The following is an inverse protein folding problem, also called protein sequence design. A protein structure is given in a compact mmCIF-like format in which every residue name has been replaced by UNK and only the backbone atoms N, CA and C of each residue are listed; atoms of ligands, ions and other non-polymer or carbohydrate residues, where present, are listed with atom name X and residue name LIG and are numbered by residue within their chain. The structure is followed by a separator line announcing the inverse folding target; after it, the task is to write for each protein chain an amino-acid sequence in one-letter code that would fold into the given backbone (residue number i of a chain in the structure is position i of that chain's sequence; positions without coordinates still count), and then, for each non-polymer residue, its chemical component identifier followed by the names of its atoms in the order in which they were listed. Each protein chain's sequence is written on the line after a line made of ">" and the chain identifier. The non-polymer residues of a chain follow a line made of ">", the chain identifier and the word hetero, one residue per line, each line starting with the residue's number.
data_IF_473647487768
#
_entry.id   IF_473647487768
#
_cell.length_a   1.000
_cell.length_b   1.000
_cell.length_c   1.000
_cell.angle_alpha   90.00
_cell.angle_beta   90.00
_cell.angle_gamma   90.00
#
_symmetry.space_group_name_H-M   'P 1'
#
loop_
_entity.id
_entity.type
_entity.pdbx_description
1 polymer ?
#
# COMPACT_ATOMS: atom_id res chain seq x y z
N UNK A 1 -27.27 22.99 -20.19
CA UNK A 1 -25.93 23.06 -19.32
C UNK A 1 -25.08 22.06 -19.22
N UNK A 2 -24.21 21.96 -19.70
CA UNK A 2 -22.71 20.93 -19.55
C UNK A 2 -22.85 20.58 -17.93
N UNK A 3 -23.49 20.16 -17.36
CA UNK A 3 -22.68 19.76 -15.92
C UNK A 3 -20.99 18.96 -16.20
N UNK A 4 -20.50 19.69 -15.75
CA UNK A 4 -18.81 18.99 -15.98
C UNK A 4 -18.83 18.84 -14.27
N UNK A 5 -18.49 17.09 -13.99
CA UNK A 5 -18.10 16.30 -13.51
C UNK A 5 -16.96 16.76 -12.88
N UNK A 6 -16.73 17.40 -12.00
CA UNK A 6 -15.19 17.32 -11.82
C UNK A 6 -14.75 16.27 -10.69
N UNK A 7 -14.00 15.16 -11.47
CA UNK A 7 -13.43 14.12 -10.48
C UNK A 7 -12.58 14.50 -9.29
N UNK A 8 -13.13 14.54 -8.11
CA UNK A 8 -11.89 14.80 -6.86
C UNK A 8 -11.68 13.54 -6.90
N UNK A 9 -10.28 13.75 -7.11
CA UNK A 9 -8.64 12.81 -6.71
C UNK A 9 -8.63 12.71 -4.77
N UNK A 10 -8.47 11.70 -4.58
CA UNK A 10 -7.62 12.06 -2.92
C UNK A 10 -6.65 13.08 -2.93
N UNK A 11 -5.99 12.83 -3.75
CA UNK A 11 -5.07 13.90 -4.26
C UNK A 11 -5.44 15.35 -4.07
N UNK A 12 -6.33 15.68 -4.83
CA UNK A 12 -6.97 16.87 -5.12
C UNK A 12 -8.03 17.73 -3.61
N UNK A 13 -8.25 16.25 -2.72
CA UNK A 13 -8.69 16.52 -1.30
C UNK A 13 -7.54 16.64 -0.21
N UNK A 14 -6.48 15.97 -0.70
CA UNK A 14 -4.93 16.48 0.05
C UNK A 14 -4.22 17.80 -0.56
N UNK A 15 -4.54 18.45 -1.57
CA UNK A 15 -3.85 19.51 -1.86
C UNK A 15 -4.79 20.94 -1.62
N UNK A 16 -6.26 20.55 -1.31
CA UNK A 16 -7.19 21.30 -1.09
C UNK A 16 -7.52 22.06 0.75
N UNK A 17 -6.56 20.65 1.46
CA UNK A 17 -6.28 20.88 2.82
C UNK A 17 -4.93 21.68 3.21
N UNK A 18 -4.10 21.34 2.21
CA UNK A 18 -2.43 22.29 2.61
C UNK A 18 -2.58 23.51 1.94
N UNK A 19 -3.65 23.73 1.11
CA UNK A 19 -4.31 24.86 0.71
C UNK A 19 -4.36 25.85 1.42
N UNK A 20 -5.63 25.25 2.46
CA UNK A 20 -6.06 25.95 3.47
C UNK A 20 -5.51 26.03 5.12
N UNK A 21 -4.69 25.00 4.90
CA UNK A 21 -3.91 25.30 6.24
C UNK A 21 -2.31 26.35 6.04
N UNK A 22 -2.04 26.65 4.85
CA UNK A 22 -1.42 27.82 4.40
C UNK A 22 -2.02 29.33 4.33
N UNK A 23 -3.11 28.93 3.86
CA UNK A 23 -4.13 30.59 4.43
C UNK A 23 -4.53 30.60 5.39
N UNK A 24 -5.45 30.06 6.40
CA UNK A 24 -5.62 30.11 7.51
C UNK A 24 -5.24 28.81 7.90
N UNK A 25 -4.36 28.58 9.19
CA UNK A 25 -4.24 27.43 9.99
C UNK A 25 -5.43 27.04 11.02
N UNK A 26 -5.79 27.80 11.47
CA UNK A 26 -7.21 28.09 12.46
C UNK A 26 -7.80 27.38 11.59
N UNK A 27 -8.54 27.61 10.32
CA UNK A 27 -10.30 27.34 9.92
C UNK A 27 -9.93 25.39 9.38
N UNK A 28 -8.43 25.32 9.13
CA UNK A 28 -8.14 24.09 8.76
C UNK A 28 -8.23 23.19 10.02
N UNK A 29 -7.51 23.97 11.03
CA UNK A 29 -8.49 22.53 12.65
C UNK A 29 -9.28 22.29 13.02
N UNK A 30 -10.14 23.63 12.58
CA UNK A 30 -11.42 23.85 12.77
C UNK A 30 -12.19 22.82 11.94
N UNK A 31 -11.48 22.91 10.64
CA UNK A 31 -12.65 21.86 9.22
C UNK A 31 -12.27 20.48 10.22
N UNK A 32 -10.92 20.15 10.58
CA UNK A 32 -10.68 18.90 10.75
C UNK A 32 -11.69 18.08 11.93
N UNK A 33 -11.37 19.33 13.41
CA UNK A 33 -12.85 18.95 14.11
C UNK A 33 -13.51 18.79 14.27
N UNK A 34 -14.54 19.61 12.95
CA UNK A 34 -15.82 19.23 12.96
C UNK A 34 -16.08 17.94 11.81
N UNK A 35 -15.23 17.80 10.74
CA UNK A 35 -15.66 16.53 9.87
C UNK A 35 -14.88 15.31 9.59
N UNK A 36 -13.96 15.10 11.40
CA UNK A 36 -13.18 13.99 11.23
C UNK A 36 -12.71 13.83 12.94
N UNK A 37 -13.83 12.84 13.33
CA UNK A 37 -13.76 12.49 15.11
C UNK A 37 -12.79 11.11 14.61
N UNK A 38 -11.27 11.08 14.59
CA UNK A 38 -10.91 9.95 14.43
C UNK A 38 -11.12 8.85 15.59
N UNK A 39 -11.86 9.35 16.79
CA UNK A 39 -12.29 8.18 17.94
C UNK A 39 -13.24 7.13 17.24
N UNK A 40 -14.56 7.71 16.63
CA UNK A 40 -15.22 7.22 15.97
C UNK A 40 -14.83 5.70 14.89
N UNK A 41 -13.31 6.12 14.72
CA UNK A 41 -13.00 4.96 13.97
C UNK A 41 -11.77 3.63 14.68
N UNK A 42 -12.01 3.95 15.86
CA UNK A 42 -10.77 3.08 16.90
C UNK A 42 -11.72 2.01 17.31
N UNK A 43 -11.66 0.88 17.53
CA UNK A 43 -11.78 -0.40 17.75
C UNK A 43 -11.52 -0.57 18.93
N UNK A 44 -12.48 -0.97 20.31
CA UNK A 44 -12.91 -1.03 20.88
C UNK A 44 -11.86 -1.67 21.84
N UNK A 45 -11.49 -2.87 21.19
CA UNK A 45 -10.35 -3.81 21.33
C UNK A 45 -9.06 -3.23 21.21
N UNK A 46 -8.81 -2.65 20.28
CA UNK A 46 -7.51 -1.26 20.38
C UNK A 46 -7.41 -0.42 21.60
N UNK A 47 -8.56 -0.22 21.45
CA UNK A 47 -8.73 1.17 23.22
C UNK A 47 -8.14 0.27 24.32
N UNK A 48 -8.65 -1.14 24.40
CA UNK A 48 -8.93 -1.85 25.81
C UNK A 48 -7.05 -2.15 25.62
N UNK A 49 -6.78 -2.49 24.38
CA UNK A 49 -5.33 -2.96 23.95
C UNK A 49 -4.15 -2.15 24.57
N UNK A 50 -4.54 -0.98 24.31
CA UNK A 50 -3.61 0.60 24.33
C UNK A 50 -3.78 0.32 25.89
N UNK A 51 -4.96 0.78 26.16
CA UNK A 51 -5.41 1.33 28.29
C UNK A 51 -5.07 0.29 28.95
N UNK A 52 -4.48 -0.74 28.80
CA UNK A 52 -4.41 -1.49 29.92
C UNK A 52 -4.63 -1.62 31.40
N UNK A 53 -5.42 -2.34 32.07
CA UNK A 53 -5.56 -1.65 33.21
C UNK A 53 -4.66 -2.05 34.22
N UNK A 54 -3.57 -2.79 33.81
CA UNK A 54 -2.01 -3.20 34.43
C UNK A 54 -1.04 -2.53 34.43
N UNK A 55 -0.20 -1.90 34.82
CA UNK A 55 1.03 -1.78 34.61
C UNK A 55 1.38 -0.04 34.71
N UNK A 56 1.94 0.71 34.28
CA UNK A 56 2.04 2.20 34.32
C UNK A 56 1.29 2.74 32.81
N UNK A 57 0.17 3.74 33.97
CA UNK A 57 -0.29 4.66 33.41
C UNK A 57 0.16 4.96 31.84
N UNK A 58 -0.89 5.17 30.38
CA UNK A 58 -0.52 6.10 29.45
C UNK A 58 -0.07 7.27 29.76
N UNK A 59 0.96 7.91 29.30
CA UNK A 59 1.07 9.19 29.52
C UNK A 59 0.11 10.05 28.07
N UNK A 60 0.34 9.67 26.83
CA UNK A 60 0.04 10.22 25.65
C UNK A 60 -1.02 9.19 25.07
N UNK A 61 -1.98 10.12 25.05
CA UNK A 61 -3.60 9.56 24.46
C UNK A 61 -3.50 8.54 23.05
N UNK A 62 -4.07 7.29 22.51
CA UNK A 62 -4.65 6.71 21.45
C UNK A 62 -4.95 7.85 20.56
N UNK A 63 -5.58 8.09 20.25
CA UNK A 63 -5.84 9.03 19.29
C UNK A 63 -4.94 10.31 18.79
N UNK A 64 -4.08 10.78 19.91
CA UNK A 64 -2.84 11.57 19.67
C UNK A 64 -2.02 11.00 18.77
N UNK A 65 -1.35 9.72 19.04
CA UNK A 65 -0.61 9.24 18.15
C UNK A 65 -1.39 9.20 16.58
N UNK A 66 -2.52 8.43 16.59
CA UNK A 66 -2.88 8.60 15.38
C UNK A 66 -3.33 9.55 14.79
N UNK A 67 -3.87 10.82 15.16
CA UNK A 67 -3.81 12.27 14.64
C UNK A 67 -2.77 12.04 14.05
N UNK A 68 -1.10 12.23 14.87
CA UNK A 68 -0.18 12.76 14.75
C UNK A 68 0.58 11.67 13.45
N UNK A 69 0.32 10.98 12.86
CA UNK A 69 0.36 9.65 11.78
C UNK A 69 -0.52 10.33 10.93
N UNK A 70 -1.45 10.93 11.19
CA UNK A 70 -2.67 11.18 10.39
C UNK A 70 -1.81 12.73 9.23
N UNK A 71 -1.84 13.77 9.98
CA UNK A 71 -0.94 14.60 10.07
C UNK A 71 0.38 14.54 9.21
N UNK A 72 1.13 13.52 9.98
CA UNK A 72 2.40 13.31 9.00
C UNK A 72 1.99 13.25 7.23
N UNK A 73 0.74 12.00 6.95
CA UNK A 73 0.49 12.26 5.81
C UNK A 73 -0.27 12.98 4.82
N UNK A 74 -1.16 13.87 5.86
CA UNK A 74 -1.60 15.32 5.03
C UNK A 74 -0.64 15.92 4.51
N UNK A 75 0.30 16.01 5.80
CA UNK A 75 1.53 17.10 5.08
C UNK A 75 2.80 16.69 4.20
N UNK A 76 2.68 14.86 4.30
CA UNK A 76 3.77 14.57 3.16
C UNK A 76 5.06 14.61 4.22
N UNK A 77 5.23 14.33 5.38
CA UNK A 77 6.31 14.82 6.31
C UNK A 77 6.96 13.32 6.27
N UNK A 78 8.09 12.97 5.38
CA UNK A 78 9.36 11.90 5.20
C UNK A 78 9.04 11.24 6.72
N UNK A 79 9.38 11.43 7.78
CA UNK A 79 10.19 10.70 9.05
C UNK A 79 9.11 10.97 10.17
N UNK A 80 9.86 10.34 10.95
CA UNK A 80 8.96 10.31 12.68
C UNK A 80 9.33 11.50 13.03
N UNK A 81 11.21 11.90 13.40
CA UNK A 81 12.09 13.03 13.14
C UNK A 81 11.56 14.00 12.83
N UNK A 82 11.27 14.59 11.71
CA UNK A 82 10.46 15.33 11.31
C UNK A 82 9.31 15.92 11.83
N UNK A 83 8.35 14.89 12.03
CA UNK A 83 7.27 14.91 12.53
C UNK A 83 7.16 15.43 13.95
N UNK A 84 7.70 14.79 14.55
CA UNK A 84 8.27 15.50 16.13
C UNK A 84 8.63 16.86 16.31
N UNK A 85 9.87 17.26 15.02
CA UNK A 85 10.47 18.38 15.16
C UNK A 85 8.26 19.47 14.42
N UNK A 86 8.19 19.27 13.72
CA UNK A 86 6.96 20.16 14.05
C UNK A 86 5.98 20.00 14.65
N UNK A 87 5.67 18.96 15.25
CA UNK A 87 5.11 19.13 16.86
C UNK A 87 4.97 19.97 17.76
N UNK A 88 7.03 19.95 17.75
CA UNK A 88 7.35 20.81 18.89
C UNK A 88 7.30 22.43 18.51
N UNK A 89 7.35 22.86 17.79
CA UNK A 89 7.41 23.89 16.80
C UNK A 89 6.30 24.51 17.06
N UNK A 90 5.39 23.73 16.36
CA UNK A 90 4.14 24.39 15.92
C UNK A 90 3.18 23.85 16.93
N UNK A 91 2.70 25.04 17.99
CA UNK A 91 1.70 24.51 19.18
C UNK A 91 0.33 23.68 18.47
N UNK A 92 -0.37 24.34 17.64
CA UNK A 92 -1.61 24.24 17.20
C UNK A 92 -1.52 22.81 16.87
N UNK A 93 -0.25 21.81 15.51
CA UNK A 93 -0.27 21.23 15.47
C UNK A 93 -0.92 19.97 17.06
N UNK A 94 0.51 20.35 18.10
CA UNK A 94 0.57 19.52 19.03
C UNK A 94 -0.87 19.33 19.97
N UNK A 95 -1.37 20.44 19.88
CA UNK A 95 -2.52 21.08 20.45
C UNK A 95 -3.65 20.24 20.19
N UNK A 96 -4.01 20.27 18.38
CA UNK A 96 -4.83 19.37 18.15
C UNK A 96 -4.56 17.35 18.04
N UNK A 97 -3.26 16.83 18.78
CA UNK A 97 -3.21 15.95 18.54
C UNK A 97 -3.58 15.42 20.24
N UNK A 98 -3.63 16.37 20.92
CA UNK A 98 -3.34 16.11 22.82
C UNK A 98 -2.60 16.10 23.27
N UNK A 99 -1.36 16.78 22.65
CA UNK A 99 -0.02 16.12 23.32
C UNK A 99 -0.13 17.23 24.19
N UNK A 100 0.21 17.21 25.69
CA UNK A 100 0.80 18.09 26.85
C UNK A 100 2.68 18.45 26.54
N UNK A 101 2.98 16.78 26.24
CA UNK A 101 4.03 17.15 25.75
C UNK A 101 4.04 16.30 24.93
N UNK A 102 5.52 16.95 23.44
CA UNK A 102 5.86 15.52 22.31
C UNK A 102 6.27 14.10 22.46
N UNK A 103 5.88 13.38 22.35
CA UNK A 103 6.33 11.50 22.54
C UNK A 103 7.92 12.00 21.59
N UNK A 104 9.04 10.77 22.00
CA UNK A 104 9.93 11.00 21.25
C UNK A 104 9.75 9.62 20.22
N UNK A 105 11.03 9.41 19.57
CA UNK A 105 11.12 8.91 18.27
C UNK A 105 10.76 7.22 18.52
N UNK A 106 10.99 6.56 19.24
CA UNK A 106 11.02 5.37 19.90
C UNK A 106 9.60 5.05 20.92
N UNK A 107 9.27 6.27 21.05
CA UNK A 107 7.88 5.73 21.57
C UNK A 107 6.72 5.92 19.57
N UNK A 108 6.91 6.64 18.71
CA UNK A 108 6.43 6.30 17.70
C UNK A 108 6.29 4.77 17.06
N UNK A 109 7.68 4.84 17.21
CA UNK A 109 8.49 3.28 16.57
C UNK A 109 7.55 2.02 17.48
N UNK A 110 7.51 2.24 18.71
CA UNK A 110 6.89 1.24 19.85
C UNK A 110 5.49 1.07 19.04
N UNK A 111 4.63 2.76 18.91
CA UNK A 111 3.24 2.31 18.86
C UNK A 111 3.30 1.67 17.91
N UNK A 112 4.21 1.92 16.32
CA UNK A 112 3.77 1.28 15.18
C UNK A 112 3.94 -0.04 15.43
N UNK A 113 5.03 -0.64 15.86
CA UNK A 113 5.62 -1.78 15.80
C UNK A 113 4.69 -2.50 17.15
N UNK A 114 4.37 -2.38 17.97
CA UNK A 114 3.51 -3.12 19.22
C UNK A 114 1.39 -2.94 18.46
N UNK A 115 1.23 -1.85 18.32
CA UNK A 115 -0.24 -2.07 17.33
C UNK A 115 -0.52 -2.25 15.85
N UNK A 116 -0.09 -2.31 14.84
CA UNK A 116 0.11 -2.87 13.53
C UNK A 116 -1.59 -3.23 13.44
N UNK A 117 -1.69 -5.03 14.13
CA UNK A 117 -3.02 -5.92 14.20
C UNK A 117 -4.02 -4.38 14.14
N UNK A 118 -3.83 -3.81 15.38
CA UNK A 118 -5.04 -3.18 15.81
C UNK A 118 -5.40 -1.89 14.91
N UNK A 119 -4.41 -1.20 13.82
CA UNK A 119 -4.26 -0.02 13.32
C UNK A 119 -4.63 -1.09 11.81
N UNK A 120 -4.61 -1.94 11.23
CA UNK A 120 -5.03 -3.18 10.72
C UNK A 120 -6.44 -3.06 10.39
N UNK A 121 -6.86 -3.60 11.62
CA UNK A 121 -8.69 -3.62 12.16
C UNK A 121 -9.16 -2.49 11.89
N UNK A 122 -8.44 -1.35 11.99
CA UNK A 122 -8.80 0.04 12.16
C UNK A 122 -9.44 0.15 10.72
N UNK A 123 -8.39 0.36 9.95
CA UNK A 123 -8.42 0.05 8.68
C UNK A 123 -9.55 -0.48 7.51
N UNK A 124 -9.66 -1.90 8.07
CA UNK A 124 -10.72 -2.46 7.22
C UNK A 124 -11.81 -1.86 7.99
N UNK A 125 -12.21 -1.22 9.09
CA UNK A 125 -13.60 -1.03 9.73
C UNK A 125 -13.72 0.44 8.67
N UNK A 126 -12.85 1.27 8.87
CA UNK A 126 -12.62 2.77 7.85
C UNK A 126 -13.36 2.07 6.48
N UNK A 127 -12.60 1.18 5.51
CA UNK A 127 -13.23 0.46 4.67
C UNK A 127 -14.37 0.11 4.34
N UNK A 128 -15.43 -0.30 5.34
CA UNK A 128 -16.65 -0.78 5.37
C UNK A 128 -17.53 0.72 6.07
N UNK A 129 -17.23 1.41 6.93
CA UNK A 129 -17.75 3.08 6.63
C UNK A 129 -17.84 4.04 5.37
N UNK A 130 -16.69 3.64 4.79
CA UNK A 130 -16.80 4.66 3.64
C UNK A 130 -17.09 3.94 2.37
N UNK A 131 -17.50 2.56 2.29
CA UNK A 131 -18.31 1.95 0.99
C UNK A 131 -19.59 2.78 0.79
N UNK A 132 -20.36 2.88 1.65
CA UNK A 132 -22.11 3.74 1.60
C UNK A 132 -21.45 4.91 1.04
N UNK A 133 -20.67 5.93 1.53
CA UNK A 133 -20.57 6.85 1.41
C UNK A 133 -19.77 7.09 -0.35
N UNK A 134 -19.18 6.10 -0.52
CA UNK A 134 -18.57 5.94 -1.66
C UNK A 134 -19.83 5.81 -3.17
N UNK A 135 -20.66 5.00 -2.76
CA UNK A 135 -22.07 4.40 -3.53
C UNK A 135 -22.53 5.90 -3.57
N UNK A 136 -22.56 6.90 -2.65
CA UNK A 136 -23.73 7.81 -2.37
C UNK A 136 -23.13 9.21 -3.70
N UNK A 137 -21.69 8.72 -3.56
CA UNK A 137 -20.84 10.02 -4.43
C UNK A 137 -20.55 9.74 -5.89
N UNK A 138 -20.11 8.05 -6.39
CA UNK A 138 -20.91 8.15 -7.55
C UNK A 138 -20.44 6.05 -7.21
N UNK A 139 -22.01 5.45 -7.45
CA UNK A 139 -22.03 4.28 -7.39
C UNK A 139 -21.27 3.41 -8.83
N UNK A 140 -21.41 3.84 -9.48
CA UNK A 140 -20.51 3.14 -10.73
C UNK A 140 -19.12 3.51 -10.55
N UNK A 141 -18.46 4.14 -10.41
CA UNK A 141 -16.83 4.16 -9.55
C UNK A 141 -16.72 3.29 -8.51
N UNK A 142 -17.84 3.55 -7.39
CA UNK A 142 -17.92 2.42 -6.61
C UNK A 142 -17.89 1.65 -6.26
N UNK A 143 -18.69 0.67 -7.53
CA UNK A 143 -18.83 -0.39 -8.02
C UNK A 143 -17.11 -1.28 -8.82
N UNK A 144 -16.47 0.16 -9.44
CA UNK A 144 -15.15 -0.44 -9.71
C UNK A 144 -14.29 -1.23 -8.54
N UNK A 145 -13.50 -2.39 -9.05
CA UNK A 145 -12.22 -2.84 -8.00
C UNK A 145 -11.21 -3.29 -9.07
N UNK A 146 -10.20 -1.98 -8.48
CA UNK A 146 -8.77 -2.13 -9.38
C UNK A 146 -7.47 -2.68 -8.67
N UNK A 147 -7.68 -3.48 -9.27
CA UNK A 147 -5.83 -4.43 -8.16
C UNK A 147 -4.49 -4.33 -8.75
N UNK A 148 -3.84 -3.82 -8.08
CA UNK A 148 -2.08 -3.22 -8.89
C UNK A 148 -1.39 -4.33 -7.63
N UNK A 149 -0.36 -4.08 -8.18
CA UNK A 149 0.78 -4.57 -7.22
C UNK A 149 2.19 -3.54 -7.02
N UNK A 150 2.32 -3.49 -6.58
CA UNK A 150 3.77 -2.46 -6.37
C UNK A 150 5.36 -2.77 -5.16
N UNK A 151 6.04 -2.29 -4.91
CA UNK A 151 6.88 -2.37 -4.23
C UNK A 151 7.10 -1.55 -3.45
N UNK A 152 7.65 -1.50 -1.80
CA UNK A 152 8.22 -0.46 -0.50
C UNK A 152 9.56 -0.65 -1.00
N UNK A 153 10.51 0.13 -1.99
CA UNK A 153 11.68 -0.14 -1.59
C UNK A 153 12.39 0.61 -0.39
N UNK A 154 13.29 -0.71 0.56
CA UNK A 154 13.80 -0.76 1.54
C UNK A 154 14.84 0.20 1.60
N UNK A 155 15.19 0.62 3.05
CA UNK A 155 16.71 0.95 3.12
C UNK A 155 17.51 -0.15 3.79
N UNK A 156 18.66 -0.46 2.53
CA UNK A 156 18.94 -1.72 2.97
C UNK A 156 20.44 -1.56 2.12
N UNK A 157 21.59 -2.13 2.88
CA UNK A 157 22.93 -2.18 2.13
C UNK A 157 23.01 -2.48 0.48
N UNK A 158 22.29 -3.46 -0.03
CA UNK A 158 22.12 -3.55 -1.33
C UNK A 158 21.34 -2.62 -2.24
N UNK A 159 20.19 -1.66 -1.40
CA UNK A 159 20.33 -0.62 -2.53
C UNK A 159 21.10 0.54 -2.63
N UNK A 160 22.02 0.51 -1.54
CA UNK A 160 23.48 1.19 -2.32
C UNK A 160 23.48 1.35 -3.33
N UNK A 161 23.47 2.60 -4.16
CA UNK A 161 24.51 2.21 -5.35
C UNK A 161 26.01 2.05 -5.61
N UNK A 162 26.35 2.51 -4.72
CA UNK A 162 27.77 2.48 -4.19
C UNK A 162 28.16 0.65 -4.56
N UNK A 163 27.16 -0.03 -3.79
CA UNK A 163 27.61 -1.28 -3.68
C UNK A 163 27.56 -2.02 -5.14
N UNK A 164 26.31 -1.86 -5.73
CA UNK A 164 26.19 -2.28 -7.39
C UNK A 164 27.41 -2.12 -8.40
N UNK A 165 27.33 -0.76 -8.08
CA UNK A 165 28.69 0.27 -8.75
C UNK A 165 29.90 -0.31 -8.70
N UNK A 166 30.14 -0.74 -7.73
CA UNK A 166 31.59 -1.05 -7.12
C UNK A 166 31.51 -2.62 -7.16
N UNK A 167 30.90 -3.35 -7.88
CA UNK A 167 31.11 -4.55 -8.44
C UNK A 167 30.85 -4.49 -9.80
N UNK A 168 30.10 -3.43 -10.28
CA UNK A 168 30.33 -3.62 -11.87
C UNK A 168 31.49 -2.90 -12.03
N UNK A 169 32.24 -2.41 -11.29
CA UNK A 169 33.38 -1.87 -11.36
C UNK A 169 34.68 -2.77 -11.50
N UNK A 170 34.74 -3.37 -10.81
CA UNK A 170 35.18 -5.08 -10.49
C UNK A 170 35.49 -5.51 -11.35
N UNK A 171 33.96 -5.71 -12.27
CA UNK A 171 33.91 -7.26 -13.45
C UNK A 171 34.34 -6.31 -14.46
N UNK A 172 34.25 -5.16 -14.63
CA UNK A 172 34.71 -4.37 -15.75
C UNK A 172 35.64 -4.27 -16.47
N UNK A 173 36.89 -4.30 -14.90
CA UNK A 173 38.19 -4.77 -15.10
C UNK A 173 38.86 -5.88 -14.87
N UNK A 174 38.06 -7.03 -14.35
CA UNK A 174 38.15 -8.47 -14.84
C UNK A 174 38.21 -8.94 -15.94
N UNK A 175 36.80 -8.54 -16.62
CA UNK A 175 36.76 -9.05 -18.26
C UNK A 175 36.86 -7.66 -18.82
N UNK A 176 37.68 -7.32 -18.84
CA UNK A 176 38.43 -6.31 -20.11
C UNK A 176 38.41 -6.56 -21.13
N UNK A 177 38.13 -6.52 -21.95
CA UNK A 177 38.00 -7.35 -23.41
C UNK A 177 37.66 -8.16 -24.21
N UNK A 178 36.80 -8.65 -23.17
CA UNK A 178 35.85 -9.79 -23.77
C UNK A 178 35.07 -9.53 -23.91
N UNK A 179 34.15 -9.60 -25.02
CA UNK A 179 33.03 -8.83 -25.36
C UNK A 179 31.95 -9.65 -25.62
N UNK A 180 31.98 -10.76 -25.23
CA UNK A 180 30.80 -11.74 -24.63
C UNK A 180 30.30 -11.67 -23.50
N UNK A 181 30.71 -10.82 -22.68
CA UNK A 181 30.04 -10.93 -21.24
C UNK A 181 30.08 -9.47 -20.94
N UNK A 182 28.50 -9.15 -20.66
CA UNK A 182 27.75 -7.87 -20.10
C UNK A 182 28.18 -8.12 -18.60
N UNK A 183 29.06 -7.07 -18.01
CA UNK A 183 29.62 -6.64 -16.63
C UNK A 183 28.17 -6.44 -15.59
N UNK A 184 26.95 -5.94 -16.52
CA UNK A 184 26.34 -5.19 -15.77
C UNK A 184 25.13 -6.38 -15.23
N UNK A 185 24.90 -7.20 -16.47
CA UNK A 185 24.29 -8.45 -16.27
C UNK A 185 24.67 -9.64 -15.17
N UNK A 186 25.74 -9.53 -15.35
CA UNK A 186 26.89 -10.14 -14.74
C UNK A 186 26.60 -9.49 -13.41
N UNK A 187 26.90 -8.57 -12.94
CA UNK A 187 26.45 -7.85 -11.90
C UNK A 187 25.06 -8.00 -10.92
N UNK A 188 24.47 -7.83 -12.25
CA UNK A 188 22.70 -8.21 -11.34
C UNK A 188 22.42 -9.91 -10.69
N UNK A 189 23.17 -10.45 -11.49
CA UNK A 189 22.86 -11.94 -11.22
C UNK A 189 23.84 -12.09 -10.04
N UNK A 190 24.67 -11.74 -9.74
CA UNK A 190 25.63 -11.89 -8.69
C UNK A 190 25.32 -11.09 -7.44
N UNK A 191 24.47 -10.29 -7.29
CA UNK A 191 23.58 -9.81 -5.78
C UNK A 191 23.08 -10.77 -5.62
N UNK A 192 22.65 -10.83 -4.23
CA UNK A 192 21.74 -12.23 -3.24
C UNK A 192 20.28 -11.48 -4.00
N UNK A 193 19.72 -12.90 -3.88
CA UNK A 193 18.85 -12.29 -3.69
C UNK A 193 17.29 -11.80 -2.92
N UNK A 194 18.44 -11.67 -1.86
CA UNK A 194 17.29 -11.26 -0.66
C UNK A 194 18.14 -10.14 0.15
N UNK A 195 17.82 -9.19 0.68
CA UNK A 195 18.47 -8.40 1.39
C UNK A 195 19.20 -9.40 2.72
N UNK A 196 20.11 -8.68 3.35
CA UNK A 196 20.80 -9.33 4.19
C UNK A 196 19.93 -9.14 5.37
N UNK A 197 19.98 -8.07 5.74
CA UNK A 197 19.21 -7.36 6.94
C UNK A 197 17.94 -7.48 7.28
N UNK A 198 17.17 -7.68 5.67
CA UNK A 198 15.73 -7.79 5.77
C UNK A 198 15.37 -8.91 4.58
N UNK A 199 15.11 -9.90 5.33
CA UNK A 199 14.72 -11.76 4.34
C UNK A 199 13.68 -11.30 3.36
N UNK A 200 12.57 -10.68 4.13
CA UNK A 200 11.46 -10.60 3.16
C UNK A 200 11.58 -9.36 1.77
N UNK A 201 12.82 -8.66 2.27
CA UNK A 201 13.23 -7.59 0.81
C UNK A 201 13.95 -8.35 0.01
N UNK A 202 13.09 -8.96 -1.20
CA UNK A 202 13.63 -9.21 -2.45
C UNK A 202 13.95 -8.65 -3.50
N UNK A 203 14.57 -8.91 -4.00
CA UNK A 203 15.20 -8.03 -5.28
C UNK A 203 13.84 -8.09 -6.48
N UNK A 204 13.46 -6.80 -6.96
CA UNK A 204 12.52 -6.26 -8.10
C UNK A 204 12.70 -5.40 -8.46
N UNK A 205 12.26 -5.38 -10.13
CA UNK A 205 11.81 -4.33 -10.72
C UNK A 205 11.15 -3.43 -10.56
N UNK A 206 11.05 -1.92 -9.88
CA UNK A 206 10.11 -1.13 -9.58
C UNK A 206 10.95 0.14 -10.18
N UNK A 207 9.55 0.64 -10.55
CA UNK A 207 9.88 2.15 -10.76
C UNK A 207 11.11 2.23 -12.41
N UNK A 208 11.25 1.49 -13.10
CA UNK A 208 12.70 1.52 -14.16
C UNK A 208 14.08 0.76 -13.49
N UNK A 209 14.01 0.57 -12.22
CA UNK A 209 15.62 0.16 -11.65
C UNK A 209 14.93 -1.25 -10.68
N UNK A 210 15.91 -1.91 -10.72
CA UNK A 210 16.03 -3.32 -9.41
C UNK A 210 16.49 -2.78 -7.87
N UNK A 211 15.39 -2.83 -7.03
CA UNK A 211 15.87 -2.79 -6.02
C UNK A 211 15.63 -4.09 -4.87
N UNK A 212 15.70 -4.05 -3.77
CA UNK A 212 15.45 -4.81 -2.92
C UNK A 212 13.84 -3.95 -2.21
N UNK A 213 12.71 -4.34 -2.73
CA UNK A 213 11.44 -4.08 -1.74
C UNK A 213 10.91 -5.28 -0.94
N UNK A 214 10.12 -4.51 -0.02
CA UNK A 214 8.89 -5.37 -0.16
C UNK A 214 7.46 -5.87 -1.12
N UNK A 215 7.34 -6.06 -1.65
CA UNK A 215 6.18 -6.69 -2.55
C UNK A 215 5.08 -6.43 -1.93
N UNK A 216 3.75 -5.13 -2.30
CA UNK A 216 2.88 -5.31 -1.67
C UNK A 216 1.11 -5.36 -2.74
N UNK A 217 0.18 -6.04 -2.64
CA UNK A 217 -1.09 -5.75 -3.63
C UNK A 217 -1.63 -4.82 -2.68
N UNK A 218 -2.66 -3.18 -3.60
CA UNK A 218 -3.53 -2.64 -3.62
C UNK A 218 -4.43 -2.83 -4.28
N UNK A 219 -5.90 -3.06 -3.37
CA UNK A 219 -7.23 -2.53 -4.22
C UNK A 219 -7.62 -1.93 -3.71
N UNK A 220 -7.98 -0.59 -5.02
CA UNK A 220 -8.96 0.16 -4.94
C UNK A 220 -10.17 0.29 -5.45
N UNK A 221 -11.51 1.44 -5.31
CA UNK A 221 -12.54 1.37 -6.35
C UNK A 221 -11.71 2.73 -7.21
N UNK A 222 -13.07 2.56 -8.21
CA UNK A 222 -12.67 3.70 -8.92
C UNK A 222 -12.77 4.97 -8.98
N UNK A 223 -13.00 5.67 -7.65
CA UNK A 223 -12.55 7.03 -6.67
C UNK A 223 -11.11 6.89 -6.63
N UNK A 224 -10.58 5.92 -6.52
CA UNK A 224 -9.22 5.75 -6.15
C UNK A 224 -8.74 5.59 -4.91
N UNK A 225 -9.87 5.27 -3.55
CA UNK A 225 -10.29 4.97 -2.45
C UNK A 225 -9.44 3.11 -2.36
N UNK A 226 -8.53 3.13 -1.32
CA UNK A 226 -8.39 2.24 -0.92
C UNK A 226 -9.30 1.39 -0.33
N UNK A 227 -9.15 -0.35 -0.70
CA UNK A 227 -9.90 -1.17 -0.40
C UNK A 227 -9.10 -1.80 0.41
N UNK A 228 -8.06 -2.29 -0.11
CA UNK A 228 -7.30 -3.46 1.03
C UNK A 228 -6.01 -3.23 0.49
N UNK A 229 -5.32 -3.75 1.41
CA UNK A 229 -4.09 -3.83 1.23
C UNK A 229 -3.15 -5.50 1.36
N UNK A 230 -2.15 -5.99 1.24
CA UNK A 230 -1.79 -7.23 1.56
C UNK A 230 -0.65 -7.13 0.90
N UNK A 231 0.46 -7.66 2.00
CA UNK A 231 2.21 -7.47 2.12
C UNK A 231 1.99 -9.02 1.01
N UNK A 232 3.19 -9.15 -0.20
CA UNK A 232 3.33 -10.54 -0.79
C UNK A 232 4.12 -11.13 0.19
N UNK A 233 4.71 -11.33 1.06
CA UNK A 233 5.51 -11.64 2.20
C UNK A 233 5.58 -13.64 2.30
N UNK A 234 6.41 -13.89 3.45
CA UNK A 234 6.56 -14.95 3.82
C UNK A 234 5.09 -15.68 4.30
N UNK A 235 4.63 -14.78 5.41
CA UNK A 235 3.61 -14.75 6.17
C UNK A 235 2.02 -14.95 5.10
N UNK A 236 2.63 -14.25 3.83
CA UNK A 236 1.13 -14.40 3.00
C UNK A 236 1.13 -15.63 2.56
N UNK A 237 2.59 -15.98 1.96
CA UNK A 237 2.67 -17.77 1.40
C UNK A 237 2.22 -18.81 2.21
N UNK A 238 2.42 -18.57 3.74
CA UNK A 238 2.06 -19.55 4.63
C UNK A 238 0.13 -19.71 5.10
N UNK A 239 -0.62 -18.63 4.53
CA UNK A 239 -1.78 -18.37 4.99
C UNK A 239 -2.31 -18.60 3.75
N UNK A 240 -1.78 -18.78 2.21
CA UNK A 240 -2.11 -19.41 1.02
C UNK A 240 -0.82 -20.22 0.36
N UNK A 241 -1.11 -21.62 0.98
CA UNK A 241 -0.65 -22.84 0.50
C UNK A 241 -0.73 -23.44 -0.70
N UNK A 242 -2.07 -22.75 -1.60
CA UNK A 242 -2.57 -23.62 -2.34
C UNK A 242 -1.88 -22.79 -3.51
N UNK A 243 -1.34 -21.42 -3.79
CA UNK A 243 -0.89 -20.51 -4.42
C UNK A 243 0.61 -21.30 -5.15
N UNK A 244 0.43 -21.38 -6.84
CA UNK A 244 1.75 -21.40 -7.03
C UNK A 244 2.83 -20.50 -7.37
N UNK A 245 4.04 -20.66 -6.52
CA UNK A 245 5.09 -20.12 -6.31
C UNK A 245 6.17 -20.46 -7.31
N UNK A 246 5.67 -20.04 -8.75
CA UNK A 246 6.89 -20.06 -9.50
C UNK A 246 8.31 -19.87 -9.74
N UNK A 247 9.16 -20.55 -10.06
CA UNK A 247 10.37 -20.27 -10.33
C UNK A 247 10.87 -19.22 -11.41
N UNK A 248 11.41 -17.75 -11.51
CA UNK A 248 11.51 -17.35 -13.02
C UNK A 248 12.97 -17.78 -13.95
N UNK A 249 13.59 -18.64 -13.19
CA UNK A 249 14.73 -18.83 -13.48
C UNK A 249 15.29 -20.41 -12.87
N UNK A 250 16.19 -20.96 -13.47
CA UNK A 250 16.83 -22.43 -13.42
C UNK A 250 17.86 -21.90 -12.22
N UNK A 251 18.55 -20.99 -12.10
CA UNK A 251 19.01 -20.81 -10.24
C UNK A 251 18.57 -21.26 -9.30
N UNK A 252 19.80 -22.06 -8.88
CA UNK A 252 19.32 -22.59 -7.30
C UNK A 252 19.17 -21.39 -6.13
N UNK A 253 19.34 -20.40 -6.31
CA UNK A 253 19.85 -19.10 -5.33
C UNK A 253 18.15 -18.17 -5.71
N UNK A 254 17.76 -18.65 -6.83
CA UNK A 254 16.76 -17.48 -6.94
C UNK A 254 14.93 -17.92 -5.76
N UNK A 255 15.16 -16.79 -4.83
CA UNK A 255 14.49 -16.46 -4.19
C UNK A 255 12.53 -16.56 -4.99
N UNK A 256 11.87 -17.66 -5.05
CA UNK A 256 10.28 -17.49 -5.43
C UNK A 256 9.32 -16.84 -5.09
N UNK A 257 9.64 -15.70 -6.24
CA UNK A 257 8.58 -14.76 -5.26
C UNK A 257 7.15 -14.71 -6.21
N UNK A 258 6.02 -14.45 -5.47
CA UNK A 258 4.38 -14.80 -5.65
C UNK A 258 4.46 -13.81 -7.06
N UNK A 259 4.02 -14.45 -8.41
CA UNK A 259 3.40 -13.72 -9.34
C UNK A 259 1.87 -12.89 -8.81
N UNK A 260 2.43 -11.78 -9.99
CA UNK A 260 0.90 -10.91 -9.69
C UNK A 260 -0.19 -11.77 -9.77
N UNK A 261 -0.59 -11.83 -11.09
CA UNK A 261 -1.74 -13.13 -11.70
C UNK A 261 -2.02 -14.18 -10.48
N UNK A 262 -0.88 -14.93 -10.00
CA UNK A 262 -1.02 -16.01 -8.78
C UNK A 262 -1.42 -15.13 -7.45
N UNK A 263 -1.31 -13.91 -7.32
CA UNK A 263 -1.93 -13.22 -5.81
C UNK A 263 -2.98 -13.06 -5.89
N UNK A 264 -3.52 -12.78 -6.96
CA UNK A 264 -5.23 -12.33 -7.32
C UNK A 264 -6.22 -13.08 -6.61
N UNK A 265 -6.31 -14.39 -7.14
CA UNK A 265 -7.38 -15.10 -6.28
C UNK A 265 -7.26 -15.06 -4.80
N UNK A 266 -6.26 -15.33 -4.16
CA UNK A 266 -6.29 -15.40 -2.69
C UNK A 266 -6.53 -14.32 -2.17
N UNK A 267 -5.90 -13.05 -2.85
CA UNK A 267 -5.90 -11.73 -2.31
C UNK A 267 -7.74 -11.26 -2.25
N UNK A 268 -8.60 -11.60 -3.55
CA UNK A 268 -9.72 -10.98 -3.93
C UNK A 268 -10.78 -12.29 -2.35
N UNK A 269 -10.41 -13.94 -2.46
CA UNK A 269 -11.02 -14.27 -1.48
C UNK A 269 -10.82 -13.69 -0.37
N UNK A 270 -9.87 -13.43 0.18
CA UNK A 270 -9.30 -12.43 1.63
C UNK A 270 -10.20 -10.88 1.46
N UNK A 271 -10.22 -10.41 1.02
CA UNK A 271 -10.86 -8.72 0.71
C UNK A 271 -12.54 -9.62 1.05
N UNK A 272 -13.20 -10.35 0.03
CA UNK A 272 -14.72 -10.63 0.04
C UNK A 272 -15.20 -11.68 1.08
N UNK A 273 -14.01 -11.93 1.88
CA UNK A 273 -14.10 -12.53 3.04
C UNK A 273 -13.97 -11.60 4.78
N UNK A 274 -13.29 -10.60 4.25
CA UNK A 274 -13.14 -9.58 5.16
C UNK A 274 -14.57 -8.52 5.67
N UNK A 275 -15.32 -8.15 3.55
CA UNK A 275 -15.63 -7.30 3.39
C UNK A 275 -17.22 -7.90 2.74
N UNK A 276 -17.88 -8.84 3.53
CA UNK A 276 -19.26 -10.01 2.45
C UNK A 276 -20.16 -8.83 1.93
N UNK A 277 -20.09 -7.31 2.54
CA UNK A 277 -20.99 -6.46 1.60
C UNK A 277 -21.00 -6.21 0.88
N UNK A 278 -19.73 -5.92 0.20
CA UNK A 278 -18.97 -5.42 -0.87
C UNK A 278 -19.61 -5.95 -2.09
N UNK A 279 -20.11 -5.60 -3.20
CA UNK A 279 -20.07 -5.92 -4.20
C UNK A 279 -20.31 -5.67 -5.75
N UNK A 280 -18.43 -5.17 -6.00
CA UNK A 280 -18.36 -4.98 -6.58
C UNK A 280 -18.57 -5.28 -8.57
N UNK A 281 -19.18 -4.71 -9.57
CA UNK A 281 -19.40 -5.49 -10.40
C UNK A 281 -18.26 -5.54 -12.15
N UNK A 282 -17.45 -4.52 -11.56
CA UNK A 282 -16.56 -4.27 -13.06
C UNK A 282 -14.89 -4.78 -12.29
N UNK A 283 -14.17 -5.70 -12.64
CA UNK A 283 -12.60 -5.52 -12.39
C UNK A 283 -11.75 -4.92 -13.41
N UNK A 284 -10.79 -4.23 -12.94
CA UNK A 284 -10.10 -3.47 -13.74
C UNK A 284 -8.22 -4.28 -12.93
N UNK A 285 -7.28 -4.15 -14.14
CA UNK A 285 -6.43 -4.97 -13.77
C UNK A 285 -4.92 -4.77 -14.97
N UNK A 286 -4.15 -4.55 -15.21
CA UNK A 286 -3.14 -4.79 -15.84
C UNK A 286 -3.06 -5.95 -16.90
N UNK A 287 -1.78 -5.90 -18.07
CA UNK A 287 -1.83 -6.70 -18.62
C UNK A 287 -1.53 -8.81 -18.41
N UNK A 288 -1.19 -8.39 -16.94
CA UNK A 288 -0.67 -9.59 -16.54
C UNK A 288 -1.83 -10.54 -16.21
N UNK A 289 -3.45 -10.10 -16.19
CA UNK A 289 -4.58 -10.48 -15.65
C UNK A 289 -4.64 -10.98 -16.97
N UNK A 290 -4.62 -10.50 -17.84
CA UNK A 290 -5.42 -10.93 -19.79
C UNK A 290 -5.03 -12.77 -19.87
N UNK A 291 -5.92 -13.50 -19.18
CA UNK A 291 -6.04 -15.02 -19.05
C UNK A 291 -7.50 -15.45 -19.41
N UNK A 292 -7.55 -16.61 -19.80
CA UNK A 292 -8.73 -17.12 -19.90
C UNK A 292 -9.50 -17.99 -18.56
N UNK A 293 -8.36 -18.08 -17.40
CA UNK A 293 -8.65 -18.49 -16.36
C UNK A 293 -8.91 -17.52 -15.48
N UNK A 294 -7.99 -16.28 -15.51
CA UNK A 294 -8.80 -15.18 -14.40
C UNK A 294 -9.87 -14.67 -14.81
N UNK A 295 -10.72 -14.56 -16.39
CA UNK A 295 -11.76 -14.60 -16.36
C UNK A 295 -12.63 -15.10 -15.98
N UNK A 296 -12.45 -16.45 -16.08
CA UNK A 296 -13.14 -17.50 -15.88
C UNK A 296 -13.48 -17.28 -14.07
N UNK A 297 -12.27 -17.68 -13.17
CA UNK A 297 -12.74 -17.40 -11.73
C UNK A 297 -13.85 -16.15 -11.13
N UNK A 298 -12.94 -15.02 -12.04
CA UNK A 298 -13.62 -13.15 -11.80
C UNK A 298 -15.13 -13.50 -11.88
N UNK A 299 -15.43 -14.52 -13.05
CA UNK A 299 -16.52 -14.03 -13.19
C UNK A 299 -17.37 -15.42 -12.44
N UNK A 300 -17.04 -16.80 -11.96
CA UNK A 300 -17.60 -18.14 -11.76
C UNK A 300 -17.58 -17.57 -10.33
N UNK A 301 -16.64 -17.15 -9.90
CA UNK A 301 -16.77 -17.53 -7.95
C UNK A 301 -16.98 -15.93 -7.57
N UNK A 302 -15.96 -14.39 -8.20
CA UNK A 302 -16.62 -13.45 -7.71
C UNK A 302 -17.67 -12.78 -8.31
N UNK A 303 -18.06 -13.18 -8.91
CA UNK A 303 -19.28 -12.19 -9.56
C UNK A 303 -19.18 -11.22 -10.52
N UNK A 304 -18.21 -11.22 -10.92
CA UNK A 304 -17.46 -9.62 -11.81
C UNK A 304 -18.56 -9.76 -12.94
N UNK A 305 -19.51 -8.95 -13.16
CA UNK A 305 -20.22 -8.48 -14.38
C UNK A 305 -19.13 -8.07 -15.65
N UNK A 306 -18.00 -7.49 -15.52
CA UNK A 306 -17.17 -6.78 -16.53
C UNK A 306 -15.81 -7.06 -16.07
N UNK A 307 -14.63 -7.21 -16.96
CA UNK A 307 -13.20 -6.79 -16.38
C UNK A 307 -12.69 -6.18 -17.66
N UNK A 308 -11.66 -5.00 -17.18
CA UNK A 308 -10.98 -4.41 -18.32
C UNK A 308 -10.02 -4.75 -18.06
N UNK A 309 -9.23 -4.84 -18.86
CA UNK A 309 -7.35 -5.47 -18.67
C UNK A 309 -6.93 -4.60 -19.87
N UNK A 310 -5.98 -4.03 -19.02
CA UNK A 310 -5.31 -3.44 -20.21
C UNK A 310 -3.56 -3.63 -20.81
N UNK A 311 -3.81 -3.41 -22.57
CA UNK A 311 -3.04 -4.31 -23.14
C UNK A 311 -2.24 -2.80 -23.34
N UNK A 312 -0.71 -3.32 -23.58
CA UNK A 312 -0.13 -1.61 -23.51
C UNK A 312 0.23 -1.03 -24.70
N UNK A 313 -1.35 -1.62 -25.55
CA UNK A 313 -1.51 -1.17 -26.77
C UNK A 313 -2.84 -0.51 -27.39
N UNK A 314 -3.20 -1.28 -26.63
CA UNK A 314 -5.33 -0.75 -26.89
C UNK A 314 -5.74 -1.13 -25.28
N UNK A 315 -6.68 0.16 -24.74
CA UNK A 315 -7.76 -0.86 -24.03
C UNK A 315 -8.94 -1.51 -24.88
N UNK A 316 -8.68 -2.89 -24.74
CA UNK A 316 -9.79 -3.67 -25.14
C UNK A 316 -11.03 -4.09 -23.99
N UNK A 317 -12.20 -3.48 -24.25
CA UNK A 317 -13.16 -3.60 -23.45
C UNK A 317 -13.83 -5.37 -23.45
N UNK A 318 -13.27 -5.98 -22.83
CA UNK A 318 -14.13 -7.81 -22.63
C UNK A 318 -14.77 -7.80 -21.97
N UNK A 319 -16.10 -7.60 -22.51
CA UNK A 319 -17.64 -8.23 -22.36
C UNK A 319 -17.39 -9.86 -21.68
N UNK A 320 -17.75 -10.17 -20.81
CA UNK A 320 -17.88 -11.49 -20.42
C UNK A 320 -18.28 -12.56 -21.23
N UNK A 321 -19.68 -11.63 -22.23
CA UNK A 321 -20.67 -12.40 -23.07
C UNK A 321 -19.69 -12.56 -24.53
N UNK A 322 -18.48 -12.33 -24.78
CA UNK A 322 -17.98 -12.17 -25.83
C UNK A 322 -16.95 -13.46 -25.61
N UNK A 323 -17.20 -14.39 -24.55
CA UNK A 323 -16.18 -15.08 -24.87
C UNK A 323 -16.58 -16.68 -24.28
N UNK A 324 -17.94 -16.76 -24.57
CA UNK A 324 -18.90 -18.22 -24.98
C UNK A 324 -19.94 -18.41 -26.29
N UNK A 325 -19.20 -17.60 -27.41
CA UNK A 325 -19.44 -18.08 -28.49
C UNK A 325 -18.19 -18.76 -29.28
#
# INVERSE_FOLDING_TARGET
>A
MVTVYRQFSLNDSFSNCKDLFFEDTPSFFQLLDEHFDISEFIPVVFTNAFYQSLGRKRLYPLTGFLSALILQKIFSIPSDSLLILFLTLCRELREFCGFSKVPDAPLFTRFKQNFLPYIEMMFQQMVDYTEPICQLIDSSLASMLTFDTSGIELYVSENNPKTLNSLISRLKSYYKGNPDIDPYKLAYGLMPSKAASCPDAKQQYINGHFCYADKFVMLTNGLGIVRHIAFLDDDFKALHPEMPVEKKSDSPDEDKSIGDSSSLKPILSDFFQLHPHFHPDTFLGDSAFDTIEIYGFLKDEFHFSKAFVEKLSTLITKSFNNYLQ
#
